data_IF_656585165059
#
_entry.id   IF_656585165059
#
_cell.length_a   1.000
_cell.length_b   1.000
_cell.length_c   1.000
_cell.angle_alpha   90.00
_cell.angle_beta   90.00
_cell.angle_gamma   90.00
#
_symmetry.space_group_name_H-M   'P 1'
#
loop_
_entity.id
_entity.type
_entity.pdbx_description
1 polymer ?
#
# COMPACT_ATOMS: atom_id res chain seq x y z
N UNK A 1 -7.42 6.22 0.77
CA UNK A 1 -6.05 5.31 1.38
C UNK A 1 -6.39 4.37 2.62
N UNK A 2 -7.06 4.12 3.53
CA UNK A 2 -7.92 3.53 4.74
C UNK A 2 -7.75 2.04 4.29
N UNK A 3 -9.07 2.23 3.02
CA UNK A 3 -9.55 1.16 2.91
C UNK A 3 -8.64 0.05 1.43
N UNK A 4 -7.85 1.20 0.87
CA UNK A 4 -6.74 0.85 -0.12
C UNK A 4 -5.95 0.06 0.90
N UNK A 5 -5.13 0.07 1.68
CA UNK A 5 -4.05 -0.51 2.62
C UNK A 5 -5.00 -1.80 3.14
N UNK A 6 -5.87 -1.64 3.78
CA UNK A 6 -6.36 -2.85 4.92
C UNK A 6 -6.87 -4.18 3.51
N UNK A 7 -7.10 -3.63 1.89
CA UNK A 7 -7.57 -4.40 1.08
C UNK A 7 -6.18 -5.59 0.60
N UNK A 8 -5.33 -4.66 1.25
CA UNK A 8 -4.15 -5.58 0.83
C UNK A 8 -3.57 -6.22 1.82
N UNK A 9 -4.02 -6.32 3.31
CA UNK A 9 -4.23 -7.21 4.00
C UNK A 9 -4.50 -8.52 4.41
N UNK A 10 -3.76 -9.27 4.12
CA UNK A 10 -3.66 -11.49 3.21
C UNK A 10 -4.76 -12.02 5.13
N UNK A 11 -4.17 -11.31 6.44
CA UNK A 11 -4.53 -12.26 7.42
C UNK A 11 -6.04 -11.45 7.31
N UNK A 12 -6.19 -10.58 7.60
CA UNK A 12 -7.47 -9.60 7.17
C UNK A 12 -8.60 -10.35 6.48
N UNK A 13 -8.35 -10.37 5.20
CA UNK A 13 -8.78 -11.40 4.07
C UNK A 13 -8.99 -12.42 4.33
N UNK A 14 -8.10 -13.60 5.10
CA UNK A 14 -8.47 -14.64 5.28
C UNK A 14 -9.36 -14.98 6.67
N UNK A 15 -8.69 -13.98 7.94
CA UNK A 15 -9.45 -14.15 8.56
C UNK A 15 -11.41 -13.81 8.59
N UNK A 16 -11.62 -13.30 7.78
CA UNK A 16 -12.86 -12.45 7.53
C UNK A 16 -13.62 -13.44 6.55
N UNK A 17 -12.97 -13.80 5.55
CA UNK A 17 -13.62 -15.07 5.22
C UNK A 17 -14.13 -16.34 5.68
N UNK A 18 -13.58 -16.94 7.09
CA UNK A 18 -14.07 -17.38 7.71
C UNK A 18 -15.02 -17.23 8.59
N UNK A 19 -15.79 -15.66 8.50
CA UNK A 19 -17.24 -15.25 8.96
C UNK A 19 -18.03 -15.27 7.97
N UNK A 20 -18.82 -16.58 8.14
CA UNK A 20 -20.07 -16.83 7.02
C UNK A 20 -20.85 -15.58 7.07
N UNK A 21 -21.27 -14.46 7.94
CA UNK A 21 -22.05 -12.80 7.88
C UNK A 21 -21.41 -12.36 7.00
N UNK A 22 -20.01 -12.30 7.01
CA UNK A 22 -19.72 -11.05 6.41
C UNK A 22 -19.27 -11.16 4.79
N UNK A 23 -18.75 -12.88 4.91
CA UNK A 23 -18.24 -13.35 3.68
C UNK A 23 -19.82 -13.12 2.47
N UNK A 24 -20.78 -13.41 3.25
CA UNK A 24 -22.45 -13.03 1.95
C UNK A 24 -22.17 -11.89 1.98
N UNK A 25 -21.71 -10.93 2.00
CA UNK A 25 -22.07 -9.36 1.37
C UNK A 25 -20.32 -9.31 0.72
N UNK A 26 -19.26 -9.89 1.13
CA UNK A 26 -18.17 -9.19 1.01
C UNK A 26 -17.50 -10.95 0.33
N UNK A 27 -17.21 -10.54 -1.33
CA UNK A 27 -16.44 -11.34 -1.70
C UNK A 27 -14.87 -11.32 -1.31
N UNK A 28 -14.40 -11.97 -0.77
CA UNK A 28 -12.28 -11.48 -0.41
C UNK A 28 -11.81 -12.28 -1.68
N UNK A 29 -12.59 -12.89 -2.78
CA UNK A 29 -11.50 -13.43 -3.75
C UNK A 29 -11.05 -12.03 -4.69
N UNK A 30 -12.08 -11.06 -4.55
CA UNK A 30 -12.05 -9.66 -5.08
C UNK A 30 -11.17 -8.82 -4.32
N UNK A 31 -10.55 -8.86 -3.86
CA UNK A 31 -9.81 -7.86 -2.77
C UNK A 31 -8.42 -6.84 -3.81
N UNK A 32 -7.63 -7.94 -4.33
CA UNK A 32 -7.03 -7.29 -5.90
C UNK A 32 -7.92 -6.73 -6.43
N UNK A 33 -8.81 -7.00 -7.15
CA UNK A 33 -9.39 -6.04 -8.10
C UNK A 33 -10.02 -4.81 -7.35
N UNK A 34 -10.26 -4.74 -6.23
CA UNK A 34 -10.91 -4.06 -5.19
C UNK A 34 -9.82 -2.57 -5.05
N UNK A 35 -8.64 -2.54 -4.54
CA UNK A 35 -7.49 -2.56 -4.38
C UNK A 35 -6.44 -1.62 -5.51
N UNK A 36 -7.32 -2.46 -6.62
CA UNK A 36 -6.47 -2.09 -8.08
C UNK A 36 -7.65 -0.67 -8.86
N UNK A 37 -8.58 -0.80 -8.64
CA UNK A 37 -9.93 0.03 -8.66
C UNK A 37 -9.60 1.35 -7.54
N UNK A 38 -9.62 1.35 -6.15
CA UNK A 38 -9.01 1.93 -5.26
C UNK A 38 -8.26 2.61 -5.73
N UNK A 39 -6.59 2.15 -6.03
CA UNK A 39 -5.75 3.15 -6.63
C UNK A 39 -5.64 3.83 -7.50
N UNK A 40 -6.92 3.44 -8.76
CA UNK A 40 -7.12 4.39 -9.72
C UNK A 40 -7.58 5.50 -8.83
N UNK A 41 -8.87 5.87 -8.28
CA UNK A 41 -9.69 6.66 -7.79
C UNK A 41 -8.91 7.66 -6.78
N UNK A 42 -7.67 7.00 -6.07
CA UNK A 42 -6.86 7.47 -5.73
C UNK A 42 -5.87 8.58 -6.87
N UNK A 43 -5.97 7.63 -7.41
CA UNK A 43 -4.65 8.60 -8.64
C UNK A 43 -5.39 9.83 -9.01
N UNK A 44 -6.39 9.89 -9.55
CA UNK A 44 -7.74 10.89 -10.25
C UNK A 44 -7.32 12.00 -8.94
N UNK A 45 -7.91 11.59 -7.35
CA UNK A 45 -8.31 12.73 -6.17
C UNK A 45 -6.83 13.28 -5.95
N UNK A 46 -5.60 12.77 -6.04
CA UNK A 46 -4.69 13.25 -5.12
C UNK A 46 -4.38 14.26 -6.72
N UNK A 47 -4.32 14.41 -7.64
CA UNK A 47 -4.00 15.54 -9.01
C UNK A 47 -5.16 16.45 -7.84
N UNK A 48 -5.83 16.26 -8.15
CA UNK A 48 -7.36 17.52 -7.82
C UNK A 48 -7.10 18.18 -6.26
N UNK A 49 -6.59 17.28 -5.61
CA UNK A 49 -6.14 17.88 -4.48
C UNK A 49 -4.89 18.47 -4.40
N UNK A 50 -4.16 18.28 -5.04
CA UNK A 50 -2.80 19.23 -5.26
C UNK A 50 -2.63 20.16 -6.14
N UNK A 51 -3.32 20.46 -7.24
CA UNK A 51 -3.95 21.37 -8.04
C UNK A 51 -4.85 22.49 -7.13
N UNK A 52 -5.98 22.39 -6.19
CA UNK A 52 -6.19 23.03 -5.28
C UNK A 52 -5.71 23.57 -4.07
N UNK A 53 -4.90 22.75 -3.61
CA UNK A 53 -3.87 23.22 -2.69
C UNK A 53 -2.77 24.80 -3.59
N UNK A 54 -2.14 24.04 -4.67
CA UNK A 54 -1.32 24.68 -5.19
C UNK A 54 -2.01 26.27 -6.15
N UNK A 55 -2.88 26.37 -6.90
CA UNK A 55 -3.85 27.03 -7.16
C UNK A 55 -4.66 27.72 -6.47
N UNK A 56 -5.72 27.22 -5.47
CA UNK A 56 -6.39 27.83 -4.78
C UNK A 56 -5.63 28.22 -3.40
N UNK A 57 -5.60 27.23 -2.34
CA UNK A 57 -5.23 28.09 -1.06
C UNK A 57 -4.03 28.97 -0.81
N UNK A 58 -3.05 28.10 -1.46
CA UNK A 58 -1.96 28.53 -1.18
C UNK A 58 -1.05 29.96 -2.23
N UNK A 59 -2.17 30.25 -3.33
CA UNK A 59 -2.31 31.03 -4.34
C UNK A 59 -2.70 32.22 -3.21
N UNK A 60 -4.24 31.76 -2.95
CA UNK A 60 -5.16 32.74 -1.96
C UNK A 60 -4.35 33.61 -1.18
N UNK A 61 -3.16 32.81 -0.13
CA UNK A 61 -2.78 32.91 1.16
C UNK A 61 -1.79 33.90 1.23
N UNK A 62 -1.14 34.10 -0.16
CA UNK A 62 -0.08 34.36 -0.41
C UNK A 62 -0.14 35.93 -1.27
N UNK A 63 -1.13 36.24 -1.65
CA UNK A 63 -1.79 37.63 -2.06
C UNK A 63 -1.86 38.62 -0.86
N UNK A 64 -1.44 40.07 -1.15
CA UNK A 64 -0.98 40.81 -0.29
C UNK A 64 -2.76 41.79 0.40
N UNK A 65 -3.62 41.71 -0.92
CA UNK A 65 -5.03 42.05 -0.23
C UNK A 65 -5.71 40.86 0.28
N UNK A 66 -5.90 39.69 0.61
CA UNK A 66 -5.96 38.35 1.70
C UNK A 66 -5.27 38.59 2.66
N UNK A 67 -4.12 39.40 3.44
CA UNK A 67 -3.28 38.98 4.37
C UNK A 67 -4.11 39.23 5.64
N UNK A 68 -5.14 40.18 6.07
CA UNK A 68 -6.18 40.42 6.72
C UNK A 68 -6.48 39.13 7.22
N UNK A 69 -7.70 38.75 6.01
CA UNK A 69 -8.56 37.46 6.18
C UNK A 69 -7.72 36.28 6.60
N UNK A 70 -6.07 35.80 6.02
CA UNK A 70 -5.35 34.55 6.49
C UNK A 70 -4.50 35.20 8.19
N UNK A 71 -4.56 36.17 8.37
CA UNK A 71 -4.15 36.54 9.55
C UNK A 71 -5.33 36.32 10.94
N UNK A 72 -6.52 36.64 10.87
CA UNK A 72 -7.71 36.45 11.11
C UNK A 72 -7.58 34.26 10.99
N UNK A 73 -7.76 34.10 10.45
CA UNK A 73 -7.41 32.65 10.60
C UNK A 73 -6.57 31.86 10.82
N UNK A 74 -5.13 31.92 10.87
CA UNK A 74 -3.95 31.48 10.80
C UNK A 74 -3.10 31.99 12.16
N UNK A 75 -3.20 33.49 12.47
CA UNK A 75 -2.71 33.98 12.97
C UNK A 75 -2.05 35.01 12.51
N UNK A 76 -1.62 36.46 13.19
CA UNK A 76 -1.02 37.12 12.86
C UNK A 76 0.78 36.90 12.17
N UNK A 77 1.44 35.95 12.82
CA UNK A 77 2.62 35.25 12.43
C UNK A 77 2.35 34.64 10.91
N UNK A 78 1.31 34.64 10.23
CA UNK A 78 1.58 33.58 8.93
C UNK A 78 1.21 34.60 8.08
N UNK A 79 1.10 36.05 8.00
CA UNK A 79 1.80 37.13 7.52
C UNK A 79 2.80 38.14 7.43
N UNK A 80 3.17 39.16 6.48
CA UNK A 80 3.18 38.07 4.84
C UNK A 80 3.71 36.84 4.65
N UNK A 81 3.27 36.23 3.77
CA UNK A 81 4.23 35.11 3.21
C UNK A 81 4.14 34.86 2.40
N UNK A 82 5.43 35.49 1.39
CA UNK A 82 5.02 34.52 0.04
C UNK A 82 4.41 33.13 -0.40
N UNK A 83 4.61 33.25 -1.73
CA UNK A 83 3.85 31.68 -2.31
C UNK A 83 5.12 30.57 -2.50
N UNK A 84 6.60 31.06 -2.56
CA UNK A 84 7.77 29.94 -1.81
C UNK A 84 7.69 29.89 -1.38
N UNK A 85 7.29 30.56 0.37
CA UNK A 85 7.23 30.15 1.48
C UNK A 85 5.89 28.89 2.00
N UNK A 86 4.72 29.08 1.16
CA UNK A 86 4.28 28.28 1.25
C UNK A 86 4.11 26.46 0.55
N UNK A 87 5.30 27.02 -0.51
CA UNK A 87 5.60 25.08 -1.14
C UNK A 87 6.54 24.88 -0.23
N UNK A 88 7.46 25.62 0.60
CA UNK A 88 8.57 25.37 1.77
C UNK A 88 7.79 24.65 2.46
N UNK A 89 6.78 25.34 2.78
CA UNK A 89 5.93 24.95 4.30
C UNK A 89 5.81 23.17 3.95
N UNK A 90 5.39 22.53 5.70
CA UNK A 90 5.83 21.10 5.75
C UNK A 90 4.74 20.55 4.86
N UNK A 91 3.56 20.91 5.07
CA UNK A 91 2.34 20.49 4.16
C UNK A 91 2.88 20.31 2.31
N UNK A 92 3.08 21.55 1.83
CA UNK A 92 3.83 22.24 1.05
C UNK A 92 4.50 21.03 0.26
N UNK A 93 6.08 20.70 0.35
CA UNK A 93 6.91 20.16 -0.12
C UNK A 93 6.60 18.48 0.09
N UNK A 94 6.52 17.96 1.24
CA UNK A 94 5.71 16.68 1.71
C UNK A 94 5.14 16.34 0.65
N UNK A 95 3.75 17.48 0.63
CA UNK A 95 2.56 17.00 -0.64
C UNK A 95 3.27 16.68 -1.96
N UNK A 96 3.80 17.49 -1.83
CA UNK A 96 4.50 17.43 -3.48
C UNK A 96 5.85 16.03 -3.86
N UNK A 97 6.14 15.55 -2.82
CA UNK A 97 6.62 14.81 -3.36
C UNK A 97 6.20 13.13 -2.70
N UNK A 98 5.35 12.93 -1.86
CA UNK A 98 3.70 12.05 -1.94
C UNK A 98 3.60 11.99 -3.21
N UNK A 99 3.31 13.29 -3.79
CA UNK A 99 2.00 13.06 -5.06
C UNK A 99 3.15 12.57 -6.46
N UNK A 100 4.59 12.94 -6.21
CA UNK A 100 5.37 11.93 -6.93
C UNK A 100 5.65 10.95 -6.89
N UNK A 101 5.81 10.28 -5.73
CA UNK A 101 5.56 8.87 -5.06
C UNK A 101 4.64 7.90 -5.60
N UNK A 102 3.33 8.70 -5.80
CA UNK A 102 2.09 7.99 -5.53
C UNK A 102 1.91 8.01 -7.52
N UNK A 103 2.77 8.88 -8.53
CA UNK A 103 2.76 8.76 -9.83
C UNK A 103 3.60 7.96 -10.29
N UNK A 104 4.71 7.77 -9.99
CA UNK A 104 5.78 6.86 -9.71
C UNK A 104 5.27 5.18 -9.20
N UNK A 105 4.76 5.13 -8.42
CA UNK A 105 4.21 3.56 -8.25
C UNK A 105 3.05 3.41 -9.04
N UNK A 106 2.22 4.43 -9.30
CA UNK A 106 1.02 4.28 -10.41
C UNK A 106 1.89 3.70 -11.61
N UNK A 107 2.83 4.04 -12.11
CA UNK A 107 3.23 4.72 -13.33
C UNK A 107 4.35 3.05 -13.35
N UNK A 108 4.59 2.37 -12.38
CA UNK A 108 5.24 0.85 -12.33
C UNK A 108 4.09 -0.09 -11.93
N UNK A 109 3.22 0.64 -11.53
CA UNK A 109 1.62 -0.50 -11.69
C UNK A 109 0.93 -1.04 -13.00
N UNK A 110 1.77 -0.10 -13.99
CA UNK A 110 1.45 -0.62 -15.38
C UNK A 110 1.13 -1.85 -15.72
N UNK A 111 -0.06 -2.59 -16.60
CA UNK A 111 -0.03 -3.74 -16.70
C UNK A 111 1.58 -4.29 -17.89
N UNK A 112 1.73 -3.21 -18.78
CA UNK A 112 2.61 -3.38 -19.59
C UNK A 112 4.31 -3.68 -18.86
N UNK A 113 3.95 -1.84 -17.80
CA UNK A 113 5.51 -2.48 -16.87
C UNK A 113 5.19 -3.81 -16.11
N UNK A 114 4.38 -4.26 -15.66
CA UNK A 114 4.46 -5.72 -14.65
C UNK A 114 4.45 -7.25 -15.46
N UNK A 115 4.06 -6.84 -16.61
CA UNK A 115 4.10 -7.82 -17.87
C UNK A 115 5.39 -7.91 -18.39
N UNK A 116 6.55 -7.14 -18.27
CA UNK A 116 7.40 -6.88 -18.94
C UNK A 116 8.27 -6.94 -17.77
N UNK A 117 8.43 -6.53 -16.68
CA UNK A 117 9.32 -6.68 -15.59
C UNK A 117 8.48 -6.59 -14.13
N UNK A 118 8.51 -7.81 -13.73
CA UNK A 118 7.40 -8.09 -12.48
C UNK A 118 8.84 -6.96 -10.96
N UNK A 119 9.90 -7.42 -11.11
CA UNK A 119 10.66 -6.70 -10.05
C UNK A 119 10.52 -4.95 -10.16
N UNK A 120 10.46 -4.50 -11.16
CA UNK A 120 10.27 -2.79 -11.28
C UNK A 120 9.20 -2.72 -11.14
N UNK A 121 8.17 -3.50 -10.79
CA UNK A 121 6.63 -3.05 -10.13
C UNK A 121 7.28 -3.12 -9.07
N UNK A 122 7.66 -4.29 -8.25
CA UNK A 122 7.79 -4.74 -6.40
C UNK A 122 8.61 -3.29 -5.86
N UNK A 123 9.66 -3.51 -6.70
CA UNK A 123 10.48 -2.22 -6.52
C UNK A 123 9.69 -1.11 -6.27
N UNK A 124 9.07 -0.33 -7.24
CA UNK A 124 8.37 0.78 -7.00
C UNK A 124 7.60 0.84 -6.23
N UNK A 125 6.44 -0.42 -6.30
CA UNK A 125 5.81 -0.40 -4.83
C UNK A 125 6.24 0.02 -3.12
N UNK A 126 7.58 -0.84 -3.14
CA UNK A 126 7.66 -0.16 -2.09
C UNK A 126 8.26 1.08 -1.34
N UNK A 127 7.83 1.53 -2.47
CA UNK A 127 7.59 3.55 -1.99
C UNK A 127 6.61 3.81 -1.11
N UNK A 128 5.44 2.93 -1.30
CA UNK A 128 4.17 3.04 -0.64
C UNK A 128 4.51 3.23 0.84
N UNK A 129 5.77 2.45 1.75
CA UNK A 129 5.72 3.08 2.82
C UNK A 129 6.81 4.61 3.28
N UNK A 130 7.58 4.91 2.38
CA UNK A 130 7.52 6.43 2.64
C UNK A 130 6.49 7.50 2.49
N UNK A 131 5.48 6.75 1.52
CA UNK A 131 4.12 7.60 1.04
C UNK A 131 3.73 7.81 2.50
N UNK A 132 3.27 6.61 3.27
CA UNK A 132 2.51 6.20 3.98
C UNK A 132 3.24 7.42 5.07
N UNK A 133 4.56 7.07 5.94
CA UNK A 133 5.37 8.23 6.67
C UNK A 133 4.99 9.72 6.02
N UNK A 134 5.15 10.24 4.68
CA UNK A 134 4.61 11.18 4.26
C UNK A 134 3.08 11.58 4.75
N UNK A 135 2.40 10.66 4.15
CA UNK A 135 1.02 11.31 4.28
C UNK A 135 0.50 11.73 6.16
N UNK A 136 1.08 10.67 6.66
CA UNK A 136 1.11 10.38 8.11
C UNK A 136 1.49 12.03 8.61
N UNK A 137 2.80 12.88 7.95
CA UNK A 137 2.98 14.07 8.55
C UNK A 137 3.08 15.10 7.74
N UNK A 138 2.35 15.31 6.32
CA UNK A 138 1.63 15.72 5.51
C UNK A 138 0.59 17.00 6.12
N UNK A 139 -0.25 16.76 6.97
CA UNK A 139 -1.56 17.49 7.42
C UNK A 139 -1.16 17.89 9.06
N UNK A 140 -0.10 17.43 9.77
CA UNK A 140 0.10 17.60 10.92
C UNK A 140 0.45 19.35 10.95
N UNK A 141 0.77 20.33 10.68
CA UNK A 141 0.88 21.80 11.06
C UNK A 141 -0.56 22.53 11.46
N UNK A 142 -1.95 21.51 10.65
CA UNK A 142 -3.53 21.66 10.69
C UNK A 142 -3.90 22.93 10.13
N UNK A 143 -3.14 23.75 8.53
CA UNK A 143 -3.72 24.90 8.49
C UNK A 143 -5.00 25.14 8.31
N UNK A 144 -5.62 23.77 7.23
CA UNK A 144 -6.79 24.29 7.45
C UNK A 144 -8.30 23.30 8.43
N UNK A 145 -7.94 22.29 9.20
CA UNK A 145 -8.02 21.18 9.85
C UNK A 145 -7.10 20.60 10.91
N UNK A 146 -7.81 19.96 12.23
CA UNK A 146 -7.01 19.09 12.41
C UNK A 146 -6.12 17.74 11.92
N UNK A 147 -5.17 17.38 12.05
CA UNK A 147 -4.45 16.12 11.54
C UNK A 147 -4.84 14.92 11.91
N UNK A 148 -5.94 14.26 10.93
CA UNK A 148 -7.00 13.05 10.65
C UNK A 148 -5.92 12.31 10.18
N UNK A 149 -5.34 12.24 9.33
CA UNK A 149 -4.65 11.46 8.19
C UNK A 149 -4.09 10.27 8.86
N UNK A 150 -3.67 10.94 9.93
CA UNK A 150 -2.00 9.61 10.40
C UNK A 150 -2.83 9.17 11.47
N UNK A 151 -4.30 8.92 12.26
CA UNK A 151 -4.65 8.41 12.97
C UNK A 151 -5.26 7.20 11.81
N UNK A 152 -6.05 7.66 11.36
CA UNK A 152 -6.55 6.80 10.52
C UNK A 152 -5.73 5.77 9.60
N UNK A 153 -4.51 6.42 9.58
CA UNK A 153 -3.50 5.35 8.78
C UNK A 153 -2.66 4.43 9.95
N UNK A 154 -2.64 4.57 10.64
CA UNK A 154 -2.05 4.12 11.83
C UNK A 154 -2.03 2.51 12.35
N UNK A 155 -3.76 2.13 12.16
CA UNK A 155 -3.94 0.75 12.52
C UNK A 155 -4.25 -0.15 11.17
N UNK A 156 -4.29 0.39 9.90
CA UNK A 156 -4.27 -0.47 8.42
C UNK A 156 -2.83 -0.38 8.42
N UNK A 157 -1.77 0.61 8.44
CA UNK A 157 -0.23 0.44 7.95
C UNK A 157 0.22 -0.65 8.95
N UNK A 158 -0.09 -0.42 10.58
CA UNK A 158 0.66 -1.30 11.70
C UNK A 158 0.37 -2.51 10.94
N UNK A 159 -1.43 -2.94 10.65
CA UNK A 159 -1.49 -4.46 10.45
C UNK A 159 -1.05 -5.04 9.17
N UNK A 160 -1.05 -4.20 8.02
CA UNK A 160 0.51 -4.93 6.81
C UNK A 160 1.23 -4.73 7.29
N UNK A 161 2.00 -3.93 7.66
CA UNK A 161 3.33 -4.28 8.26
C UNK A 161 3.98 -5.71 9.22
N UNK A 162 3.14 -5.56 10.61
CA UNK A 162 3.07 -6.81 11.19
C UNK A 162 2.55 -7.97 10.01
N UNK A 163 1.67 -8.00 9.48
CA UNK A 163 2.07 -9.30 8.52
C UNK A 163 2.87 -9.56 7.56
N UNK A 164 3.45 -8.08 7.33
CA UNK A 164 4.79 -8.50 5.97
C UNK A 164 5.67 -9.12 7.02
N UNK A 165 6.14 -8.22 7.95
CA UNK A 165 7.40 -8.58 8.69
C UNK A 165 7.06 -10.16 8.98
N UNK A 166 5.72 -10.68 9.93
CA UNK A 166 6.00 -12.03 9.93
C UNK A 166 6.15 -13.48 8.48
N UNK A 167 5.65 -12.72 7.36
CA UNK A 167 5.62 -13.35 6.47
C UNK A 167 7.15 -13.22 5.82
N UNK A 168 7.96 -12.89 6.01
CA UNK A 168 9.34 -11.92 5.63
C UNK A 168 10.37 -12.84 6.38
N UNK A 169 10.12 -12.86 7.85
CA UNK A 169 10.88 -13.91 8.43
C UNK A 169 10.53 -14.79 8.60
N UNK A 170 8.50 -15.60 8.20
CA UNK A 170 9.19 -17.00 7.10
C UNK A 170 9.75 -17.55 6.63
N UNK A 171 10.08 -16.56 5.47
CA UNK A 171 10.75 -16.74 4.45
C UNK A 171 11.98 -17.00 4.33
N UNK A 172 12.77 -16.49 5.50
CA UNK A 172 14.01 -16.61 6.30
C UNK A 172 14.52 -18.40 6.40
N UNK A 173 13.51 -18.91 6.55
CA UNK A 173 13.29 -20.59 6.69
C UNK A 173 13.30 -21.31 5.88
N UNK A 174 14.13 -21.65 4.49
CA UNK A 174 14.33 -22.28 3.53
C UNK A 174 14.00 -23.89 3.78
N UNK A 175 13.08 -24.51 2.79
CA UNK A 175 12.47 -25.82 2.85
C UNK A 175 12.96 -26.37 1.58
N UNK A 176 13.80 -27.74 1.32
CA UNK A 176 13.62 -28.64 0.52
C UNK A 176 12.87 -28.63 -0.21
N UNK A 177 12.58 -29.14 -1.73
CA UNK A 177 11.42 -29.18 -2.39
C UNK A 177 11.94 -29.67 -3.59
N UNK A 178 11.19 -30.96 -4.34
CA UNK A 178 11.35 -31.59 -5.34
C UNK A 178 10.51 -30.84 -6.26
N UNK A 179 10.62 -30.80 -7.39
CA UNK A 179 9.86 -30.40 -8.79
C UNK A 179 9.82 -31.59 -9.92
N UNK A 180 8.75 -32.10 -9.80
CA UNK A 180 8.58 -33.16 -10.99
C UNK A 180 7.51 -32.30 -11.86
N UNK A 181 7.70 -32.68 -13.60
CA UNK A 181 7.01 -31.97 -14.51
C UNK A 181 5.99 -33.24 -14.68
N UNK A 182 4.77 -33.05 -14.08
CA UNK A 182 3.33 -34.07 -14.52
C UNK A 182 2.91 -33.89 -16.06
N UNK A 183 2.69 -32.97 -16.96
CA UNK A 183 2.68 -32.78 -17.99
C UNK A 183 3.07 -30.65 -18.73
N UNK A 184 2.83 -30.78 -19.85
CA UNK A 184 2.88 -29.69 -20.35
C UNK A 184 2.61 -28.22 -19.75
N UNK A 185 1.46 -28.16 -18.51
CA UNK A 185 0.77 -27.14 -17.99
C UNK A 185 0.94 -27.49 -16.97
N UNK A 186 1.11 -28.75 -15.97
CA UNK A 186 1.44 -28.83 -14.72
C UNK A 186 2.47 -28.90 -14.28
N UNK A 187 2.70 -28.69 -13.09
CA UNK A 187 3.99 -29.03 -12.03
C UNK A 187 3.46 -29.57 -10.84
N UNK A 188 4.40 -30.54 -10.28
CA UNK A 188 4.03 -31.00 -8.49
C UNK A 188 5.68 -30.80 -8.09
N UNK A 189 5.11 -30.01 -6.73
CA UNK A 189 6.11 -29.56 -5.90
C UNK A 189 6.20 -30.15 -4.46
N UNK A 190 6.96 -31.16 -3.92
CA UNK A 190 7.26 -32.03 -3.13
C UNK A 190 8.06 -31.24 -2.15
N UNK A 191 7.29 -30.63 -0.57
CA UNK A 191 8.45 -29.85 0.02
C UNK A 191 8.94 -31.00 0.99
N UNK A 192 9.56 -31.06 1.71
CA UNK A 192 10.10 -31.33 2.58
C UNK A 192 10.30 -30.70 4.07
N UNK A 193 8.90 -30.92 4.89
CA UNK A 193 8.80 -30.27 6.44
C UNK A 193 9.47 -30.67 7.26
N UNK A 194 10.42 -30.16 8.24
CA UNK A 194 11.46 -30.80 9.21
C UNK A 194 10.45 -30.35 10.22
N UNK A 195 10.16 -31.75 11.14
CA UNK A 195 9.35 -32.21 12.52
C UNK A 195 9.36 -30.88 13.56
N UNK A 196 10.39 -30.28 13.24
CA UNK A 196 10.03 -29.07 13.98
C UNK A 196 9.06 -28.08 13.92
N UNK A 197 8.82 -28.08 12.47
CA UNK A 197 7.55 -27.36 11.91
C UNK A 197 6.34 -27.65 11.98
N UNK A 198 5.04 -27.51 13.25
CA UNK A 198 4.04 -27.68 13.48
C UNK A 198 3.12 -26.87 12.11
N UNK A 199 2.77 -28.21 11.02
CA UNK A 199 2.24 -27.70 9.95
C UNK A 199 0.63 -28.99 9.65
N UNK A 200 0.01 -27.97 10.44
CA UNK A 200 -1.50 -28.78 10.47
C UNK A 200 -2.09 -27.82 9.22
N UNK A 201 -3.02 -28.69 8.37
CA UNK A 201 -3.55 -29.00 6.90
C UNK A 201 -5.08 -29.09 7.23
N UNK A 202 -5.56 -29.02 5.97
CA UNK A 202 -6.83 -28.90 5.44
C UNK A 202 -6.88 -29.18 4.39
N UNK A 203 -7.88 -29.90 3.35
CA UNK A 203 -7.48 -30.13 2.26
C UNK A 203 -8.45 -29.22 1.85
N UNK A 204 -8.24 -28.54 0.93
CA UNK A 204 -8.66 -27.65 0.01
C UNK A 204 -7.89 -25.97 0.17
N UNK A 205 -6.63 -26.28 1.16
CA UNK A 205 -5.93 -25.27 1.93
C UNK A 205 -4.77 -24.38 0.55
N UNK A 206 -4.49 -23.88 0.43
CA UNK A 206 -3.12 -23.55 -0.69
C UNK A 206 -1.86 -22.79 0.97
N UNK A 207 -1.17 -22.96 0.00
CA UNK A 207 0.47 -22.17 0.81
C UNK A 207 0.78 -21.82 -0.72
N UNK A 208 1.88 -20.19 0.11
CA UNK A 208 2.48 -19.60 -0.74
C UNK A 208 3.99 -19.93 -0.54
N UNK A 209 4.36 -19.87 -2.19
CA UNK A 209 6.22 -20.28 -2.22
C UNK A 209 6.67 -19.41 -2.89
N UNK A 210 7.89 -19.21 -2.71
CA UNK A 210 8.86 -18.50 -2.62
C UNK A 210 10.00 -19.62 -3.85
N UNK A 211 10.10 -19.09 -4.66
CA UNK A 211 10.65 -20.00 -5.55
C UNK A 211 12.17 -18.70 -6.27
N UNK A 212 13.35 -18.96 -5.74
CA UNK A 212 14.19 -17.62 -5.51
C UNK A 212 15.09 -18.04 -6.74
N UNK A 213 15.42 -18.96 -7.82
CA UNK A 213 15.66 -18.93 -8.98
C UNK A 213 14.74 -18.56 -10.03
N UNK A 214 13.88 -18.10 -10.22
CA UNK A 214 12.50 -17.64 -10.76
C UNK A 214 11.99 -15.85 -10.35
N UNK A 215 12.02 -15.83 -9.16
CA UNK A 215 12.09 -14.16 -8.02
C UNK A 215 12.20 -14.33 -6.72
N UNK A 216 13.62 -13.34 -6.37
CA UNK A 216 13.84 -13.56 -4.79
C UNK A 216 12.77 -12.33 -4.17
N UNK A 217 11.89 -11.94 -4.86
CA UNK A 217 10.16 -11.85 -4.18
C UNK A 217 8.85 -11.80 -4.25
N UNK A 218 8.88 -12.61 -5.48
CA UNK A 218 7.42 -13.31 -5.57
C UNK A 218 7.04 -14.83 -4.86
N UNK A 219 5.41 -14.45 -4.46
CA UNK A 219 5.37 -15.56 -3.70
C UNK A 219 4.01 -16.13 -4.85
N UNK A 220 4.11 -17.39 -4.78
CA UNK A 220 2.78 -17.91 -5.64
C UNK A 220 2.25 -19.09 -5.16
N UNK A 221 0.64 -18.29 -5.00
CA UNK A 221 0.03 -19.76 -4.43
C UNK A 221 -0.15 -20.92 -5.38
N UNK A 222 0.26 -22.29 -4.67
CA UNK A 222 -0.27 -23.18 -4.89
C UNK A 222 -1.19 -24.06 -3.88
N UNK A 223 -2.24 -24.83 -4.29
CA UNK A 223 -3.32 -25.89 -3.69
C UNK A 223 -2.83 -27.13 -2.89
N UNK A 224 -2.39 -27.26 -1.97
CA UNK A 224 -1.92 -28.08 -1.20
C UNK A 224 -2.59 -29.38 -1.98
N UNK A 225 -2.13 -30.42 -2.79
CA UNK A 225 -2.56 -32.11 -2.99
C UNK A 225 -3.16 -32.68 -2.41
N UNK A 226 -1.60 -33.12 -1.64
CA UNK A 226 -1.27 -34.31 -0.92
C UNK A 226 -0.28 -33.86 0.12
N UNK A 227 -0.27 -34.68 1.52
CA UNK A 227 0.87 -35.14 2.29
C UNK A 227 0.79 -36.06 2.90
N UNK A 228 1.91 -36.36 2.91
CA UNK A 228 2.53 -38.21 2.99
C UNK A 228 3.71 -38.02 4.52
#
# INVERSE_FOLDING_TARGET
MFFLVLSMCRWLSTALRRFYWISRFVNWDLSQAFHIKMSIVALVFAPLHSIGHLTGSMLYASRPAQQDEVAAFLGPDAVPRPYSAWIRSLPGWIGLVTFGLFWVIGATSLPWVRRKSYEVFQLGHILVFPIFAFLMVHGTVGYLQWPMMGYFLAFPVLLVLVERIVRTCNGFSPLSAYLEVLDKETVCITVVMPASRNFDYRAGQFVLLQVPVLSRWQWHPFTISTCM
#
